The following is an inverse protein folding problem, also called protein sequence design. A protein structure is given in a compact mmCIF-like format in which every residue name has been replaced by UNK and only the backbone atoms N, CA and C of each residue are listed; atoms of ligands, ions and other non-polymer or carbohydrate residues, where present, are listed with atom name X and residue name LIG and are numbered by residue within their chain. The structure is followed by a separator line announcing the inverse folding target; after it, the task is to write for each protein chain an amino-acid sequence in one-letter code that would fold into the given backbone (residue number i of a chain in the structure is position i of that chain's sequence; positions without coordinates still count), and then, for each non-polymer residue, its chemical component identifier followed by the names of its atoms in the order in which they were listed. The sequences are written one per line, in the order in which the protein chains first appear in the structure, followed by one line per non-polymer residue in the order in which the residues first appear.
data_IF_655714941422
#
_entry.id   IF_655714941422
#
_cell.length_a   1.000
_cell.length_b   1.000
_cell.length_c   1.000
_cell.angle_alpha   90.00
_cell.angle_beta   90.00
_cell.angle_gamma   90.00
#
_symmetry.space_group_name_H-M   'P 1'
#
loop_
_entity.id
_entity.type
_entity.pdbx_description
1 polymer ?
#
# COMPACT_ATOMS: atom_id res chain seq x y z
N UNK A 1 -9.31 33.54 6.53
CA UNK A 1 -8.58 34.99 6.69
C UNK A 1 -7.06 34.37 6.17
N UNK A 2 -6.60 33.69 6.71
CA UNK A 2 -5.15 33.66 5.79
C UNK A 2 -5.43 32.89 4.36
N UNK A 3 -6.18 31.91 3.69
CA UNK A 3 -6.33 31.47 2.58
C UNK A 3 -6.77 32.75 1.75
N UNK A 4 -7.58 33.55 2.38
CA UNK A 4 -7.84 35.08 1.16
C UNK A 4 -6.83 35.69 1.00
N UNK A 5 -6.41 36.19 2.44
CA UNK A 5 -4.80 36.90 2.53
C UNK A 5 -3.71 36.58 1.10
N UNK A 6 -3.70 35.59 1.12
CA UNK A 6 -2.81 34.38 0.15
C UNK A 6 -3.01 33.91 -1.41
N UNK A 7 -4.36 34.32 -1.22
CA UNK A 7 -5.54 33.72 -2.74
C UNK A 7 -5.51 32.03 -2.67
N UNK A 8 -5.72 31.61 -1.69
CA UNK A 8 -5.97 30.35 -1.59
C UNK A 8 -7.20 29.90 -1.39
N UNK A 9 -7.47 28.43 -2.43
CA UNK A 9 -8.85 28.45 -2.49
C UNK A 9 -9.79 27.26 -1.09
N UNK A 10 -8.33 26.46 -1.21
CA UNK A 10 -8.34 25.28 0.46
C UNK A 10 -7.46 24.97 1.32
N UNK A 11 -7.46 24.87 1.97
CA UNK A 11 -6.15 24.69 3.18
C UNK A 11 -4.49 23.61 2.74
N UNK A 12 -3.71 24.70 2.17
CA UNK A 12 -2.58 23.44 1.14
C UNK A 12 -1.58 22.77 2.52
N UNK A 13 -1.94 23.09 3.94
CA UNK A 13 -0.91 22.14 4.71
C UNK A 13 -2.21 21.72 5.87
N UNK A 14 -2.87 21.09 5.19
CA UNK A 14 -4.50 20.54 6.15
C UNK A 14 -3.42 19.08 7.20
N UNK A 15 -4.37 18.78 7.99
CA UNK A 15 -3.84 17.46 9.12
C UNK A 15 -4.56 16.54 8.33
N UNK A 16 -5.98 16.45 7.29
CA UNK A 16 -6.97 15.45 7.14
C UNK A 16 -5.88 15.08 5.50
N UNK A 17 -5.96 13.78 5.71
CA UNK A 17 -5.36 13.15 4.16
C UNK A 17 -5.94 13.32 3.30
N UNK A 18 -5.63 13.90 2.20
CA UNK A 18 -5.94 14.38 0.89
C UNK A 18 -5.01 13.30 -0.20
N UNK A 19 -5.51 12.33 -0.97
CA UNK A 19 -4.82 12.02 -1.47
C UNK A 19 -4.54 12.99 -3.05
N UNK A 20 -5.26 14.07 -3.07
CA UNK A 20 -4.87 15.11 -4.35
C UNK A 20 -3.71 15.56 -3.97
N UNK A 21 -3.25 16.11 -2.48
CA UNK A 21 -2.29 16.72 -2.28
C UNK A 21 -0.73 15.53 -2.18
N UNK A 22 -1.08 14.24 -2.30
CA UNK A 22 0.22 13.20 -2.39
C UNK A 22 1.34 13.68 -3.19
N UNK A 23 2.50 13.91 -3.30
CA UNK A 23 3.23 14.36 -3.83
C UNK A 23 4.13 13.37 -3.79
N UNK A 24 4.35 12.85 -5.41
CA UNK A 24 4.97 11.20 -6.14
C UNK A 24 6.41 11.84 -6.10
N UNK A 25 7.19 11.66 -4.94
CA UNK A 25 8.40 12.11 -5.06
C UNK A 25 9.09 10.87 -5.93
N UNK A 26 10.06 10.32 -6.31
CA UNK A 26 10.73 9.10 -6.96
C UNK A 26 10.98 8.31 -6.27
N UNK A 27 11.22 8.17 -4.83
CA UNK A 27 10.85 7.13 -3.64
C UNK A 27 9.45 6.72 -3.73
N UNK A 28 7.72 7.87 -3.74
CA UNK A 28 6.87 7.18 -3.71
C UNK A 28 6.49 6.54 -4.92
N UNK A 29 7.02 6.46 -6.03
CA UNK A 29 6.89 6.42 -7.52
C UNK A 29 7.67 4.63 -7.11
N UNK A 30 8.31 4.19 -6.86
CA UNK A 30 9.38 3.21 -6.82
C UNK A 30 8.62 2.50 -5.81
N UNK A 31 8.84 2.99 -4.30
CA UNK A 31 7.72 2.32 -3.44
C UNK A 31 6.09 1.64 -4.10
N UNK A 32 5.33 2.67 -5.19
CA UNK A 32 4.26 2.38 -5.37
C UNK A 32 4.21 1.48 -6.46
N UNK A 33 5.42 1.16 -7.74
CA UNK A 33 5.29 0.38 -8.77
C UNK A 33 6.15 -0.98 -8.13
N UNK A 34 6.98 -1.29 -6.90
CA UNK A 34 7.26 -2.17 -6.16
C UNK A 34 5.67 -3.23 -5.59
N UNK A 35 4.78 -2.52 -4.82
CA UNK A 35 3.93 -2.98 -4.60
C UNK A 35 2.72 -2.80 -5.68
N UNK A 36 2.89 -2.10 -6.82
CA UNK A 36 1.63 -2.88 -7.29
C UNK A 36 2.04 -3.78 -8.87
N UNK A 37 3.40 -3.97 -8.77
CA UNK A 37 3.92 -5.10 -9.53
C UNK A 37 3.87 -6.34 -8.62
N UNK A 38 4.19 -6.26 -7.25
CA UNK A 38 4.52 -7.65 -6.69
C UNK A 38 3.02 -8.15 -6.39
N UNK A 39 1.74 -7.10 -6.14
CA UNK A 39 0.56 -7.32 -5.77
C UNK A 39 -0.21 -7.98 -7.68
N UNK A 40 0.15 -7.72 -8.72
CA UNK A 40 -0.04 -8.10 -9.66
C UNK A 40 0.91 -9.24 -10.37
N UNK A 41 2.09 -9.65 -9.55
CA UNK A 41 2.68 -11.10 -10.37
C UNK A 41 2.41 -11.87 -8.59
N UNK A 42 0.79 -11.35 -8.00
CA UNK A 42 0.55 -12.62 -7.01
C UNK A 42 1.63 -13.02 -6.10
N UNK A 43 3.16 -11.76 -5.65
CA UNK A 43 4.17 -12.46 -4.86
C UNK A 43 3.85 -13.13 -3.56
N UNK A 44 2.39 -12.70 -3.00
CA UNK A 44 1.86 -12.80 -1.83
C UNK A 44 2.10 -11.81 -0.76
N UNK A 45 2.95 -12.28 -0.15
CA UNK A 45 3.87 -10.93 0.80
C UNK A 45 4.10 -9.49 0.66
N UNK A 46 4.03 -8.50 0.85
CA UNK A 46 4.55 -7.23 0.53
C UNK A 46 4.89 -6.66 1.56
N UNK A 47 5.75 -5.36 1.54
CA UNK A 47 6.17 -4.59 3.12
C UNK A 47 6.18 -3.36 2.93
N UNK A 48 5.63 -2.16 3.21
CA UNK A 48 5.68 -0.93 3.12
C UNK A 48 6.40 -0.49 4.47
N UNK A 49 7.83 0.26 4.48
CA UNK A 49 8.15 0.86 5.72
C UNK A 49 8.40 2.00 5.42
N UNK A 50 7.93 3.01 6.73
CA UNK A 50 8.44 4.47 6.83
C UNK A 50 7.99 5.25 7.89
N UNK A 51 8.87 6.11 7.93
CA UNK A 51 8.91 7.35 9.69
C UNK A 51 7.04 7.66 9.28
N UNK A 52 7.21 8.01 10.90
CA UNK A 52 5.73 8.35 10.60
C UNK A 52 5.39 9.53 10.62
N UNK A 53 4.20 9.70 9.33
CA UNK A 53 4.11 11.12 8.79
C UNK A 53 4.73 11.45 6.90
N UNK A 54 5.16 10.41 6.54
CA UNK A 54 5.56 10.20 5.31
C UNK A 54 4.70 9.79 4.48
N UNK A 55 3.35 9.77 4.25
CA UNK A 55 1.96 9.35 3.85
C UNK A 55 1.99 7.71 3.22
N UNK A 56 2.20 7.13 4.28
CA UNK A 56 2.21 5.56 4.16
C UNK A 56 0.49 5.33 3.98
N UNK A 57 -0.33 5.39 4.21
CA UNK A 57 -1.83 5.72 4.48
C UNK A 57 -2.17 6.27 3.45
N UNK A 58 -1.81 7.15 2.86
CA UNK A 58 -2.32 8.20 1.57
C UNK A 58 -1.48 7.08 -0.11
N UNK A 59 -0.48 6.53 0.30
CA UNK A 59 -0.18 5.97 -1.15
C UNK A 59 -0.77 4.55 -1.03
N UNK A 60 -1.21 4.30 0.30
CA UNK A 60 -2.37 2.62 0.34
C UNK A 60 -3.50 2.95 -0.44
N UNK A 61 -4.22 4.23 -0.27
CA UNK A 61 -5.11 4.28 -0.60
C UNK A 61 -5.02 4.88 -2.11
N UNK A 62 -3.91 5.52 -2.32
CA UNK A 62 -3.85 5.66 -4.21
C UNK A 62 -3.91 4.26 -4.59
N UNK A 63 -2.94 3.47 -3.87
CA UNK A 63 -2.50 2.16 -4.59
C UNK A 63 -4.30 1.43 -4.83
N UNK A 64 -5.28 1.35 -4.48
CA UNK A 64 -6.65 1.28 -4.52
C UNK A 64 -7.48 1.78 -5.29
N UNK A 65 -7.10 2.90 -5.46
CA UNK A 65 -7.84 3.64 -6.36
C UNK A 65 -7.13 3.51 -7.91
N UNK A 66 -5.92 2.68 -8.13
CA UNK A 66 -5.98 1.72 -9.33
C UNK A 66 -6.33 1.05 -10.01
N UNK A 67 -7.06 0.37 -8.99
CA UNK A 67 -7.11 -1.09 -9.39
C UNK A 67 -8.71 -1.45 -8.98
N UNK A 68 -9.94 -0.39 -9.56
CA UNK A 68 -10.68 -0.90 -9.03
C UNK A 68 -11.38 -1.62 -10.40
N UNK A 69 -12.27 -2.47 -9.78
CA UNK A 69 -13.25 -3.60 -10.65
C UNK A 69 -11.85 -4.82 -11.37
N UNK A 70 -11.05 -4.77 -10.55
CA UNK A 70 -10.21 -5.71 -10.43
C UNK A 70 -9.54 -6.70 -9.17
N UNK A 71 -9.44 -5.79 -8.00
CA UNK A 71 -8.72 -6.04 -6.80
C UNK A 71 -10.30 -6.19 -6.10
N UNK A 72 -10.45 -6.88 -5.02
CA UNK A 72 -10.82 -6.83 -3.62
C UNK A 72 -9.89 -6.60 -2.70
N UNK A 73 -10.30 -5.72 -2.18
CA UNK A 73 -9.68 -5.22 -0.96
C UNK A 73 -10.15 -5.33 0.56
N UNK A 74 -9.43 -5.66 1.08
CA UNK A 74 -9.79 -5.82 2.88
C UNK A 74 -8.43 -4.64 3.08
N UNK A 75 -8.83 -4.04 4.27
CA UNK A 75 -8.23 -2.72 4.95
C UNK A 75 -8.37 -2.95 6.46
N UNK A 76 -7.28 -3.26 7.08
CA UNK A 76 -6.93 -3.65 8.66
C UNK A 76 -6.56 -1.84 9.32
N UNK A 77 -7.22 -1.02 9.71
CA UNK A 77 -6.53 0.12 10.65
C UNK A 77 -6.37 -0.27 12.07
N UNK A 78 -7.35 -1.10 12.46
CA UNK A 78 -7.89 -1.51 14.03
C UNK A 78 -6.36 -2.45 14.35
N UNK A 79 -4.96 -2.36 14.94
CA UNK A 79 -4.26 -3.22 15.19
C UNK A 79 -4.45 -3.33 16.55
N UNK A 80 -4.99 -2.99 17.24
CA UNK A 80 -4.80 -3.41 18.50
C UNK A 80 -6.22 -4.93 18.95
N UNK A 81 -5.91 -6.22 18.10
CA UNK A 81 -6.76 -7.19 18.01
C UNK A 81 -6.22 -8.35 18.07
N UNK A 82 -6.90 -9.57 18.37
CA UNK A 82 -6.54 -10.84 18.66
C UNK A 82 -6.49 -11.43 17.19
N UNK A 83 -6.28 -12.87 17.09
CA UNK A 83 -6.35 -13.55 16.17
C UNK A 83 -7.37 -13.78 15.76
N UNK A 84 -8.53 -13.94 16.10
CA UNK A 84 -9.80 -13.65 16.31
C UNK A 84 -10.79 -12.76 15.27
N UNK A 85 -10.36 -11.57 16.04
CA UNK A 85 -10.39 -10.01 15.80
C UNK A 85 -10.30 -9.83 14.30
N UNK A 86 -8.62 -10.18 14.30
CA UNK A 86 -8.01 -9.97 12.84
C UNK A 86 -9.13 -10.93 11.81
N UNK A 87 -9.33 -12.17 11.89
CA UNK A 87 -10.08 -12.83 11.12
C UNK A 87 -11.89 -12.48 11.04
N UNK A 88 -12.16 -12.00 11.84
CA UNK A 88 -13.44 -10.89 11.83
C UNK A 88 -13.38 -9.82 10.94
N UNK A 89 -12.89 -9.10 11.02
CA UNK A 89 -12.65 -7.59 10.80
C UNK A 89 -11.74 -7.71 9.05
N UNK A 90 -11.47 -8.98 8.96
CA UNK A 90 -10.95 -9.36 6.94
C UNK A 90 -12.75 -9.75 6.64
N UNK A 91 -13.14 -10.98 7.23
CA UNK A 91 -14.15 -11.64 6.80
C UNK A 91 -15.33 -10.32 6.20
N UNK A 92 -15.55 -9.38 7.59
CA UNK A 92 -16.73 -8.54 7.62
C UNK A 92 -16.13 -7.53 6.27
N UNK A 93 -14.92 -7.07 5.82
CA UNK A 93 -14.59 -5.91 4.69
C UNK A 93 -14.64 -6.25 3.93
N UNK A 94 -14.73 -7.92 3.42
CA UNK A 94 -14.94 -8.94 2.42
C UNK A 94 -16.77 -9.38 2.11
N UNK A 95 -17.34 -8.33 3.10
CA UNK A 95 -18.43 -8.59 2.84
C UNK A 95 -19.05 -10.01 3.16
N UNK A 96 -18.30 -10.88 3.87
CA UNK A 96 -18.92 -11.69 4.55
C UNK A 96 -18.83 -12.47 5.95
N UNK A 97 -20.46 -13.21 6.20
CA UNK A 97 -20.69 -13.31 7.37
C UNK A 97 -19.69 -14.15 8.54
N UNK A 98 -19.19 -13.53 9.80
CA UNK A 98 -18.46 -14.25 10.40
C UNK A 98 -19.32 -14.37 12.50
N UNK A 99 -20.40 -13.88 12.28
CA UNK A 99 -21.17 -13.83 13.20
C UNK A 99 -21.42 -15.55 14.13
N UNK A 100 -21.15 -15.48 15.35
CA UNK A 100 -21.05 -17.27 16.23
C UNK A 100 -19.70 -18.18 15.28
N UNK A 101 -19.80 -17.74 13.57
CA UNK A 101 -18.52 -18.91 13.68
C UNK A 101 -17.04 -18.89 14.76
N UNK A 102 -16.98 -20.23 14.96
CA UNK A 102 -15.49 -20.53 15.29
C UNK A 102 -14.30 -20.34 14.17
N UNK A 103 -12.81 -20.38 14.68
CA UNK A 103 -11.85 -19.83 13.62
C UNK A 103 -11.56 -21.04 12.67
N UNK A 104 -12.38 -22.25 13.01
CA UNK A 104 -12.32 -23.03 11.87
C UNK A 104 -12.86 -23.05 10.59
N UNK A 105 -13.95 -22.52 10.85
CA UNK A 105 -15.36 -22.27 10.09
C UNK A 105 -15.09 -20.97 9.47
N UNK A 106 -14.53 -20.09 9.94
CA UNK A 106 -14.18 -18.90 9.07
C UNK A 106 -13.04 -19.15 8.44
N UNK A 107 -11.56 -19.99 8.60
CA UNK A 107 -10.64 -20.25 7.80
C UNK A 107 -11.31 -21.11 6.42
N UNK A 108 -12.02 -21.90 6.87
CA UNK A 108 -12.82 -22.35 5.20
C UNK A 108 -13.37 -21.78 4.79
N UNK A 109 -14.63 -20.71 5.68
CA UNK A 109 -15.17 -19.73 4.96
C UNK A 109 -14.32 -18.66 3.88
N UNK A 110 -13.46 -18.45 4.14
CA UNK A 110 -12.77 -17.23 3.40
C UNK A 110 -11.67 -17.90 2.88
N UNK A 111 -11.41 -19.38 2.95
CA UNK A 111 -11.21 -20.10 1.32
C UNK A 111 -11.76 -20.33 0.54
N UNK A 112 -13.11 -20.79 1.10
CA UNK A 112 -13.85 -20.95 -0.16
C UNK A 112 -14.64 -19.51 -1.33
N UNK A 113 -14.34 -17.95 -0.54
CA UNK A 113 -14.57 -17.27 -1.02
C UNK A 113 -13.09 -16.95 -1.82
N UNK A 114 -12.03 -16.86 -1.12
CA UNK A 114 -10.97 -16.53 -1.84
C UNK A 114 -10.38 -17.79 -3.26
N UNK A 115 -10.88 -18.55 -3.18
CA UNK A 115 -10.70 -19.34 -4.33
C UNK A 115 -12.29 -18.91 -5.78
N UNK A 116 -13.13 -18.29 -4.86
CA UNK A 116 -14.09 -18.62 -5.51
C UNK A 116 -14.06 -16.55 -6.73
N UNK A 117 -13.16 -16.38 -5.82
CA UNK A 117 -12.81 -14.50 -6.23
C UNK A 117 -11.90 -14.60 -7.24
N UNK A 118 -10.80 -15.54 -7.16
CA UNK A 118 -9.79 -15.95 -8.25
C UNK A 118 -10.14 -16.58 -9.14
N UNK A 119 -11.29 -17.76 -8.97
CA UNK A 119 -12.27 -18.37 -10.17
C UNK A 119 -12.82 -17.28 -11.31
N UNK A 120 -13.24 -16.19 -10.49
CA UNK A 120 -13.70 -14.84 -11.22
C UNK A 120 -12.80 -13.67 -11.89
N UNK A 121 -11.29 -14.34 -11.69
CA UNK A 121 -10.11 -13.46 -12.63
C UNK A 121 -9.71 -12.36 -11.28
N UNK A 122 -10.39 -11.95 -10.41
CA UNK A 122 -10.18 -11.16 -9.06
C UNK A 122 -9.24 -11.75 -8.08
N UNK A 123 -8.07 -10.09 -7.56
CA UNK A 123 -7.69 -10.51 -6.67
C UNK A 123 -7.93 -10.23 -5.53
N UNK A 124 -7.70 -10.83 -4.52
CA UNK A 124 -8.13 -10.95 -2.82
C UNK A 124 -6.45 -10.24 -2.21
N UNK A 125 -7.02 -8.88 -2.03
CA UNK A 125 -5.51 -7.72 -1.07
C UNK A 125 -5.88 -7.52 0.63
N UNK A 126 -5.04 -8.22 1.29
CA UNK A 126 -5.29 -7.47 2.59
C UNK A 126 -4.23 -6.72 3.22
N UNK A 127 -4.78 -5.03 3.09
CA UNK A 127 -3.45 -3.68 3.39
C UNK A 127 -4.17 -4.26 5.42
N UNK A 128 -2.81 -3.98 5.68
CA UNK A 128 -2.89 -3.38 7.07
C UNK A 128 -1.35 -2.50 7.37
N UNK A 129 -2.46 -1.53 7.92
CA UNK A 129 -1.39 -0.55 8.24
C UNK A 129 -1.04 -0.51 9.68
N UNK A 130 -0.02 0.28 10.12
CA UNK A 130 0.77 0.24 11.48
C UNK A 130 0.89 -1.03 11.95
N UNK A 131 1.54 -1.94 11.13
CA UNK A 131 1.70 -3.14 11.46
C UNK A 131 2.38 -3.30 12.41
N UNK A 132 3.51 -2.30 12.37
CA UNK A 132 4.49 -2.70 14.16
C UNK A 132 3.44 -2.50 15.43
N UNK A 133 2.36 -2.45 15.46
CA UNK A 133 1.78 -2.41 16.45
C UNK A 133 0.85 -3.75 16.69
N UNK A 134 0.86 -4.75 15.61
CA UNK A 134 -0.01 -6.18 16.17
C UNK A 134 0.79 -6.94 16.89
N UNK A 135 0.13 -7.61 17.66
CA UNK A 135 1.07 -8.90 19.05
C UNK A 135 1.86 -9.61 17.93
N UNK A 136 2.87 -10.54 18.56
CA UNK A 136 3.68 -11.18 17.71
C UNK A 136 2.48 -12.96 17.34
N UNK A 137 1.46 -13.39 18.31
CA UNK A 137 0.49 -13.64 17.85
C UNK A 137 -0.13 -13.56 16.86
N UNK A 138 -0.44 -12.47 16.54
CA UNK A 138 -1.41 -12.28 15.28
C UNK A 138 -0.23 -11.92 13.95
N UNK A 139 0.69 -11.42 14.12
CA UNK A 139 1.96 -11.49 13.37
C UNK A 139 1.85 -13.16 12.58
N UNK A 140 1.91 -14.09 13.48
CA UNK A 140 1.97 -15.80 13.51
C UNK A 140 0.50 -15.99 12.45
N UNK A 141 -1.02 -15.25 12.75
CA UNK A 141 -1.66 -15.56 12.19
C UNK A 141 -1.98 -14.70 10.94
N UNK A 142 -1.57 -13.96 10.83
CA UNK A 142 -0.86 -13.43 9.45
C UNK A 142 -0.75 -13.85 8.65
N UNK A 143 0.94 -14.81 9.04
CA UNK A 143 1.83 -15.72 8.29
C UNK A 143 0.79 -16.89 7.68
N UNK A 144 0.08 -17.39 8.71
CA UNK A 144 -0.47 -18.31 8.28
C UNK A 144 -2.07 -18.09 7.39
N UNK A 145 -2.19 -16.70 7.09
CA UNK A 145 -3.26 -16.45 5.92
C UNK A 145 -2.45 -16.71 4.48
N UNK A 146 -1.34 -16.66 4.30
CA UNK A 146 -0.43 -16.57 3.45
C UNK A 146 -0.31 -17.72 2.61
N UNK A 147 -0.63 -19.16 3.99
CA UNK A 147 -0.47 -20.13 3.24
C UNK A 147 -2.10 -20.30 2.44
N UNK A 148 -2.87 -19.69 2.40
CA UNK A 148 -3.85 -19.61 1.34
C UNK A 148 -3.53 -19.58 -0.34
N UNK A 149 -3.27 -20.93 -0.74
CA UNK A 149 -2.81 -20.55 -2.09
C UNK A 149 -3.35 -22.03 -2.83
N UNK A 150 -3.56 -21.62 -4.34
CA UNK A 150 -3.59 -22.68 -5.10
C UNK A 150 -1.95 -23.17 -5.64
N UNK A 151 -2.05 -24.57 -6.33
CA UNK A 151 -1.10 -25.28 -6.82
C UNK A 151 0.26 -24.08 -7.35
N UNK A 152 -0.65 -23.57 -7.74
CA UNK A 152 -0.03 -22.47 -9.33
C UNK A 152 0.04 -20.78 -8.43
N UNK A 153 -0.44 -20.46 -7.77
CA UNK A 153 -0.65 -19.41 -7.68
C UNK A 153 -1.01 -18.94 -6.30
N UNK A 154 -1.30 -17.84 -4.91
CA UNK A 154 -1.45 -17.26 -4.35
C UNK A 154 -2.46 -17.10 -4.32
N UNK A 155 -3.50 -17.20 -2.98
CA UNK A 155 -4.93 -16.57 -3.36
C UNK A 155 -5.59 -15.65 -2.67
N UNK A 156 -4.34 -15.02 -1.37
CA UNK A 156 -4.40 -14.01 -0.42
C UNK A 156 -3.17 -13.25 -1.34
N UNK A 157 -3.30 -11.38 -1.41
CA UNK A 157 -2.02 -10.97 -1.29
C UNK A 157 -2.14 -10.20 0.08
N UNK A 158 -0.67 -10.08 0.58
CA UNK A 158 -0.83 -9.14 1.63
C UNK A 158 0.12 -8.45 1.68
N UNK A 159 -0.21 -6.58 2.44
CA UNK A 159 0.89 -5.82 2.17
C UNK A 159 0.36 -5.21 3.56
N UNK A 160 1.99 -5.34 4.45
CA UNK A 160 2.15 -4.87 5.47
C UNK A 160 2.64 -3.67 5.51
N UNK A 161 1.88 -2.35 6.10
CA UNK A 161 2.57 -1.18 6.20
C UNK A 161 3.02 -0.69 7.57
N UNK A 162 4.16 -0.09 8.09
CA UNK A 162 4.78 0.14 9.32
C UNK A 162 5.88 1.16 9.35
N UNK A 163 6.14 0.97 10.50
CA UNK A 163 7.38 2.09 10.54
C UNK A 163 8.43 1.16 11.03
N UNK A 164 9.50 1.39 10.34
CA UNK A 164 11.13 0.90 10.76
C UNK A 164 11.41 -0.45 11.62
N UNK A 165 10.37 -0.53 12.86
CA UNK A 165 10.16 -1.22 13.89
C UNK A 165 9.53 -2.43 13.36
N UNK A 166 8.54 -2.63 12.64
CA UNK A 166 8.38 -3.55 11.89
C UNK A 166 8.95 -4.45 11.23
N UNK A 167 10.17 -3.72 10.33
CA UNK A 167 11.70 -3.82 9.33
C UNK A 167 12.08 -4.94 10.92
N UNK A 168 12.65 -3.91 11.78
CA UNK A 168 13.48 -4.79 12.93
C UNK A 168 12.56 -5.60 13.87
N UNK A 169 11.72 -6.20 13.80
CA UNK A 169 10.87 -6.97 14.35
C UNK A 169 10.70 -8.37 13.02
N UNK A 170 10.28 -8.01 12.41
CA UNK A 170 10.62 -9.44 11.03
C UNK A 170 11.61 -9.82 10.80
N UNK A 171 13.09 -9.34 11.30
CA UNK A 171 14.27 -9.84 11.14
C UNK A 171 14.34 -10.86 12.65
N UNK A 172 13.73 -10.86 13.67
CA UNK A 172 14.20 -11.50 14.82
C UNK A 172 13.87 -13.31 14.86
N UNK A 173 14.90 -13.64 15.58
CA UNK A 173 14.81 -15.35 15.72
C UNK A 173 13.14 -15.86 15.40
N UNK A 174 12.41 -15.28 16.09
CA UNK A 174 10.60 -15.76 16.47
C UNK A 174 9.98 -15.55 14.87
N UNK A 175 10.56 -14.24 14.59
CA UNK A 175 9.56 -13.76 13.18
C UNK A 175 10.56 -14.28 11.74
N UNK A 176 11.38 -14.97 11.73
CA UNK A 176 12.40 -14.88 10.77
C UNK A 176 11.17 -15.53 9.53
N UNK A 177 10.67 -16.32 9.78
CA UNK A 177 9.81 -17.23 8.77
C UNK A 177 8.31 -16.38 8.12
N UNK A 178 8.29 -15.22 9.01
CA UNK A 178 7.31 -14.30 7.94
C UNK A 178 8.02 -13.30 7.34
N UNK A 179 9.42 -12.98 8.13
CA UNK A 179 10.36 -12.03 7.34
C UNK A 179 11.03 -12.27 5.83
N UNK A 180 10.70 -13.99 6.00
CA UNK A 180 11.44 -14.51 4.86
C UNK A 180 10.53 -14.71 3.69
N UNK A 181 9.07 -14.52 3.99
CA UNK A 181 8.37 -14.32 3.07
C UNK A 181 7.95 -13.31 2.55
N UNK A 182 8.73 -12.45 2.73
CA UNK A 182 8.35 -10.79 2.17
C UNK A 182 9.13 -10.63 0.97
N UNK A 183 8.23 -11.18 -0.07
CA UNK A 183 8.91 -11.40 -1.41
C UNK A 183 9.09 -9.54 -1.78
N UNK A 184 8.25 -8.39 -1.49
CA UNK A 184 8.38 -7.07 -1.86
C UNK A 184 8.67 -6.24 -0.57
N UNK A 185 9.94 -5.40 -0.74
CA UNK A 185 9.84 -4.73 0.59
C UNK A 185 10.32 -3.49 -0.14
N UNK A 186 9.03 -2.52 -0.03
CA UNK A 186 8.87 -0.78 -0.50
C UNK A 186 9.24 -0.20 1.23
N UNK A 187 10.16 1.07 0.59
CA UNK A 187 10.50 2.07 1.65
C UNK A 187 10.27 3.58 1.60
N UNK A 188 9.57 4.32 2.12
CA UNK A 188 9.47 5.72 1.86
C UNK A 188 10.76 6.52 2.72
N UNK A 189 11.71 6.78 1.99
CA UNK A 189 12.57 7.45 2.62
C UNK A 189 12.25 9.76 2.76
N UNK A 190 12.81 10.03 3.68
CA UNK A 190 12.61 11.54 3.80
C UNK A 190 12.86 12.30 2.39
N UNK A 191 11.89 13.38 2.14
CA UNK A 191 12.30 13.88 0.98
C UNK A 191 13.50 14.60 1.30
N UNK A 192 14.29 14.98 0.11
CA UNK A 192 15.61 15.34 0.10
C UNK A 192 15.33 16.87 -0.15
N UNK A 193 16.39 17.81 0.46
CA UNK A 193 16.32 19.12 0.16
C UNK A 193 15.46 19.78 -0.65
N UNK A 194 15.56 19.79 -2.39
CA UNK A 194 15.52 19.71 -3.59
C UNK A 194 13.88 19.59 -3.66
N UNK A 195 13.58 18.23 -3.02
CA UNK A 195 12.07 17.59 -2.89
C UNK A 195 11.71 18.34 -1.70
N UNK A 196 12.00 19.12 -0.89
CA UNK A 196 11.15 19.89 0.25
C UNK A 196 10.41 20.80 -0.60
N UNK A 197 10.92 21.79 -1.71
CA UNK A 197 10.65 22.37 -2.48
C UNK A 197 9.27 22.41 -3.57
N UNK A 198 9.62 21.62 -3.46
CA UNK A 198 8.98 20.71 -5.05
C UNK A 198 7.24 20.47 -4.13
N UNK A 199 7.76 19.81 -3.11
CA UNK A 199 6.73 19.46 -2.65
C UNK A 199 5.56 20.53 -1.99
N UNK A 200 6.09 21.26 -1.40
CA UNK A 200 5.68 22.82 -0.79
C UNK A 200 4.81 23.60 -2.09
N UNK A 201 5.36 23.50 -3.14
CA UNK A 201 4.96 24.17 -4.11
C UNK A 201 4.10 23.60 -5.16
N UNK A 202 3.62 22.02 -5.23
CA UNK A 202 3.22 21.00 -5.29
C UNK A 202 1.52 21.47 -4.21
N UNK A 203 2.01 21.23 -3.14
CA UNK A 203 0.72 21.69 -2.27
C UNK A 203 -0.30 22.78 -2.33
N UNK A 204 0.60 23.85 -2.72
CA UNK A 204 -0.10 25.25 -3.05
C UNK A 204 -0.63 25.76 -4.70
N UNK A 205 0.02 24.81 -5.46
CA UNK A 205 -0.72 24.56 -6.68
C UNK A 205 -1.88 23.70 -6.29
N UNK A 206 -1.99 22.67 -5.81
CA UNK A 206 -3.14 21.79 -5.72
C UNK A 206 -4.07 22.66 -4.82
N UNK A 207 -4.06 23.74 -4.05
CA UNK A 207 -5.05 24.22 -3.33
C UNK A 207 -4.82 25.99 -4.20
N UNK A 208 -4.54 25.90 -5.16
CA UNK A 208 -5.11 27.00 -6.04
C UNK A 208 -3.78 28.19 -6.32
N UNK A 209 -2.97 28.34 -5.76
CA UNK A 209 -1.75 29.15 -5.68
C UNK A 209 -1.13 29.35 -6.70
N UNK A 210 -1.42 30.44 -7.56
CA UNK A 210 -0.82 31.17 -9.01
C UNK A 210 -0.01 32.00 -9.03
N UNK A 211 0.61 32.49 -7.95
CA UNK A 211 1.31 33.68 -7.63
C UNK A 211 2.49 33.47 -7.36
N UNK A 212 3.73 34.31 -6.95
CA UNK A 212 5.44 34.39 -7.20
C UNK A 212 5.17 33.62 -5.78
N UNK A 213 6.60 33.37 -5.73
CA UNK A 213 6.88 32.04 -4.37
C UNK A 213 7.12 32.77 -2.86
N UNK A 214 5.91 32.11 -1.99
CA UNK A 214 5.79 32.12 -0.56
C UNK A 214 6.57 31.81 0.41
N UNK A 215 7.29 31.29 0.03
CA UNK A 215 8.55 31.14 0.97
C UNK A 215 9.84 31.70 -0.08
N UNK A 216 10.77 32.11 0.33
CA UNK A 216 12.15 32.42 0.32
C UNK A 216 12.58 31.32 0.07
N UNK A 217 14.03 31.10 -0.77
CA UNK A 217 14.39 30.18 -0.68
C UNK A 217 15.33 29.90 0.53
N UNK A 218 15.77 31.08 1.42
CA UNK A 218 16.37 30.32 2.79
C UNK A 218 15.02 30.30 3.75
N UNK A 219 13.87 30.44 3.20
CA UNK A 219 12.83 30.19 4.57
C UNK A 219 12.68 28.10 3.84
N UNK A 220 12.30 28.07 2.72
CA UNK A 220 12.21 26.91 2.54
C UNK A 220 13.78 25.48 2.19
N UNK A 221 15.02 26.20 2.56
CA UNK A 221 15.90 25.40 3.01
C UNK A 221 15.74 25.09 4.32
N UNK A 222 15.33 26.39 5.29
CA UNK A 222 15.09 26.01 6.71
C UNK A 222 13.92 25.17 7.04
N UNK A 223 13.05 25.44 6.15
CA UNK A 223 12.22 24.11 6.21
C UNK A 223 12.24 22.75 6.24
N UNK A 224 13.09 22.36 4.98
CA UNK A 224 14.13 21.07 4.90
C UNK A 224 14.99 20.53 5.70
N UNK A 225 15.37 21.51 6.67
CA UNK A 225 16.33 20.99 7.55
C UNK A 225 15.75 21.02 9.03
N UNK A 226 14.50 21.50 9.62
CA UNK A 226 13.75 21.48 10.48
C UNK A 226 13.10 20.21 9.98
N UNK A 227 12.60 19.83 8.94
CA UNK A 227 11.42 19.00 9.09
C UNK A 227 12.05 17.50 9.11
N UNK A 228 13.73 17.49 8.70
CA UNK A 228 14.16 16.39 7.83
C UNK A 228 14.01 16.23 6.80
N UNK A 229 13.39 16.56 5.86
CA UNK A 229 12.35 15.85 4.64
C UNK A 229 10.73 15.61 4.99
N UNK A 230 10.70 14.95 6.60
CA UNK A 230 9.05 14.71 7.22
C UNK A 230 7.95 15.45 6.11
N UNK A 231 7.31 14.79 5.66
CA UNK A 231 6.08 15.71 5.32
C UNK A 231 5.24 16.32 6.16
N UNK A 232 4.73 15.22 7.12
CA UNK A 232 4.11 15.70 8.29
C UNK A 232 4.79 17.29 8.97
N UNK A 233 5.94 17.30 9.26
CA UNK A 233 6.81 18.12 9.50
C UNK A 233 6.64 19.71 8.82
N UNK A 234 6.91 19.16 7.42
CA UNK A 234 6.93 20.54 6.39
C UNK A 234 5.50 20.90 6.59
N UNK A 235 4.58 20.21 6.73
CA UNK A 235 3.24 20.54 6.27
C UNK A 235 3.01 21.78 8.30
N UNK A 236 3.20 21.24 9.05
CA UNK A 236 3.27 22.11 9.94
C UNK A 236 3.84 23.28 10.39
N UNK A 237 5.51 23.28 9.52
CA UNK A 237 6.36 24.55 9.35
C UNK A 237 5.59 25.44 8.55
N UNK A 238 4.75 24.60 7.25
CA UNK A 238 4.58 25.63 6.30
C UNK A 238 3.00 26.41 6.74
N UNK A 239 2.49 25.39 7.68
CA UNK A 239 0.68 25.67 8.41
C UNK A 239 1.07 27.22 8.71
N UNK A 240 2.41 26.86 10.09
CA UNK A 240 2.23 27.64 11.18
C UNK A 240 3.05 29.07 10.49
N UNK A 241 3.90 29.32 9.74
CA UNK A 241 4.65 30.14 8.74
C UNK A 241 3.75 30.58 8.20
N UNK A 242 2.75 30.37 7.23
CA UNK A 242 1.51 30.75 6.90
C UNK A 242 0.78 32.04 7.74
N UNK A 243 0.59 31.19 8.72
CA UNK A 243 -0.21 31.78 9.77
C UNK A 243 0.14 33.18 10.27
N UNK A 244 1.21 32.54 10.60
CA UNK A 244 1.76 33.95 11.76
C UNK A 244 2.17 35.01 10.20
N UNK A 245 2.51 34.64 8.72
CA UNK A 245 3.09 35.93 8.07
C UNK A 245 1.54 36.76 7.54
N UNK A 246 0.68 35.80 7.66
CA UNK A 246 -1.04 36.56 7.60
C UNK A 246 -1.01 37.43 8.66
N UNK A 247 -0.85 37.01 10.01
CA UNK A 247 -0.87 38.04 11.51
C UNK A 247 -0.26 39.27 11.64
N UNK A 248 0.98 39.03 10.80
CA UNK A 248 2.37 39.89 10.48
C UNK A 248 1.81 40.77 9.19
N UNK A 249 0.80 40.57 8.27
CA UNK A 249 0.29 40.82 7.03
C UNK A 249 1.51 41.15 5.73
N UNK A 250 2.71 39.92 6.30
CA UNK A 250 3.27 39.32 5.40
C UNK A 250 3.54 38.81 4.01
N UNK A 251 3.21 39.45 2.81
CA UNK A 251 3.08 38.74 1.60
C UNK A 251 4.25 37.43 0.69
N UNK A 252 5.16 37.51 1.50
CA UNK A 252 6.40 36.50 1.73
C UNK A 252 6.92 35.92 2.83
N UNK A 253 7.18 34.81 3.00
CA UNK A 253 7.70 34.14 4.38
C UNK A 253 9.32 33.64 4.04
N UNK A 254 10.03 34.63 4.66
CA UNK A 254 11.28 34.56 5.12
C UNK A 254 11.56 33.56 6.45
N UNK A 255 13.05 33.68 6.37
CA UNK A 255 13.69 32.38 7.50
C UNK A 255 13.28 32.95 9.16
N UNK A 256 13.12 34.28 8.72
CA UNK A 256 12.73 34.50 10.46
C UNK A 256 11.51 34.79 10.71
N UNK A 257 10.27 34.72 9.91
CA UNK A 257 9.16 34.63 9.79
C UNK A 257 8.50 33.15 10.50
N UNK A 258 9.40 32.32 9.59
CA UNK A 258 9.40 31.08 10.00
C UNK A 258 10.03 30.44 11.15
N UNK A 259 11.55 31.21 11.89
CA UNK A 259 11.77 30.72 12.95
C UNK A 259 11.17 31.04 14.30
N UNK A 260 10.23 32.10 14.06
CA UNK A 260 9.37 32.96 14.96
C UNK A 260 7.81 31.86 15.18
N UNK A 261 7.45 31.78 13.83
CA UNK A 261 6.33 30.12 14.15
C UNK A 261 6.48 28.89 14.50
N UNK A 262 8.45 28.51 14.40
CA UNK A 262 9.01 26.98 14.90
C UNK A 262 9.19 27.32 16.51
N UNK A 263 9.77 29.03 16.66
CA UNK A 263 9.40 28.63 18.05
C UNK A 263 8.32 28.74 18.93
N UNK A 264 6.72 29.05 18.23
CA UNK A 264 6.07 28.66 19.33
C UNK A 264 5.49 26.97 18.85
N UNK A 265 5.92 26.38 18.20
CA UNK A 265 5.48 25.26 18.25
C UNK A 265 6.92 24.42 19.29
N UNK A 266 7.96 24.79 19.45
CA UNK A 266 8.76 23.82 20.67
C UNK A 266 8.06 24.69 21.91
N UNK A 267 7.41 25.55 22.36
CA UNK A 267 7.09 25.98 23.52
C UNK A 267 5.32 25.30 24.36
N UNK A 268 4.57 24.25 23.22
CA UNK A 268 3.94 23.42 22.83
C UNK A 268 3.72 22.03 22.44
N UNK A 269 5.27 21.46 22.46
CA UNK A 269 5.96 20.22 22.92
C UNK A 269 6.60 20.13 24.24
N UNK A 270 7.20 18.90 25.25
CA UNK A 270 7.07 19.17 26.31
C UNK A 270 9.03 19.60 26.40
N UNK A 271 9.26 20.65 26.28
CA UNK A 271 10.06 20.94 26.60
C UNK A 271 10.90 20.64 28.15
N UNK A 272 11.99 19.50 27.96
CA UNK A 272 12.28 19.26 29.87
C UNK A 272 12.64 20.70 30.20
N UNK A 273 11.74 21.07 31.41
CA UNK A 273 12.01 22.19 31.70
C UNK A 273 13.52 22.14 32.49
N UNK A 274 14.54 22.91 32.18
CA UNK A 274 15.61 23.23 32.92
C UNK A 274 15.49 23.95 34.00
N UNK A 275 14.90 23.16 35.20
CA UNK A 275 15.19 24.13 36.28
C UNK A 275 16.42 24.50 36.65
N UNK A 276 16.47 26.04 36.52
CA UNK A 276 17.07 26.57 37.05
C UNK A 276 17.43 26.50 38.99
N UNK A 277 18.13 25.47 39.28
CA UNK A 277 18.46 25.57 40.91
C UNK A 277 19.36 27.02 41.15
N UNK A 278 18.50 27.68 41.27
CA UNK A 278 19.11 29.02 42.20
C UNK A 278 19.47 28.11 43.16
N UNK A 279 20.46 28.08 43.43
CA UNK A 279 21.77 27.31 44.79
C UNK A 279 21.64 28.73 45.94
N UNK A 280 21.21 28.97 46.78
CA UNK A 280 21.94 29.92 47.83
C UNK A 280 23.17 29.38 48.43
N UNK A 281 23.78 30.25 48.19
CA UNK A 281 25.38 30.33 49.19
C UNK A 281 25.16 29.59 50.76
N UNK A 282 26.24 28.30 50.16
CA UNK A 282 26.05 27.41 51.54
C UNK A 282 27.16 28.07 52.66
N UNK A 283 26.94 27.71 54.15
CA UNK A 283 27.75 28.27 55.13
C UNK A 283 28.79 27.46 55.42
N UNK A 284 29.68 27.95 56.14
CA UNK A 284 31.21 27.31 56.51
C UNK A 284 30.87 25.83 57.45
N UNK A 285 31.49 24.78 57.63
CA UNK A 285 32.22 24.18 58.39
C UNK A 285 31.47 22.88 58.21
N UNK A 286 31.65 21.87 58.84
CA UNK A 286 33.04 21.46 59.23
C UNK A 286 33.66 19.50 59.21
N UNK A 287 34.37 19.35 59.02
CA UNK A 287 35.13 18.00 58.50
C UNK A 287 33.98 16.71 58.94
N UNK A 288 34.42 15.55 58.21
CA UNK A 288 34.65 14.43 58.88
C UNK A 288 34.78 13.91 57.51
N UNK A 289 36.26 12.58 57.38
CA UNK A 289 36.98 11.20 56.89
C UNK A 289 35.99 10.51 55.42
N UNK A 290 36.85 10.92 54.92
CA UNK A 290 37.59 9.93 53.72
C UNK A 290 37.98 8.38 54.61
N UNK A 291 38.20 7.02 53.87
CA UNK A 291 38.74 7.32 52.54
C UNK A 291 38.58 6.13 51.68
N UNK A 292 39.45 6.11 50.22
CA UNK A 292 40.24 5.75 49.80
C UNK A 292 39.29 4.12 49.02
N UNK A 293 39.42 4.74 47.55
CA UNK A 293 40.11 4.06 46.56
C UNK A 293 39.79 3.96 45.26
N UNK A 294 40.43 4.45 44.01
CA UNK A 294 41.52 5.13 43.65
C UNK A 294 41.94 4.79 42.15
N UNK A 295 42.16 5.99 41.47
CA UNK A 295 43.06 5.94 40.22
C UNK A 295 42.15 5.86 38.92
N UNK A 296 41.76 6.89 38.29
CA UNK A 296 42.89 7.73 37.47
C UNK A 296 43.54 6.25 36.28
N UNK A 297 43.61 6.79 34.94
CA UNK A 297 43.45 8.23 33.73
C UNK A 297 43.51 7.08 32.73
N UNK A 298 43.57 7.87 31.43
CA UNK A 298 43.56 9.00 30.70
C UNK A 298 43.65 9.43 29.18
N UNK A 299 42.92 10.43 28.79
CA UNK A 299 43.46 10.99 27.55
C UNK A 299 43.35 10.40 26.67
N UNK A 300 42.87 10.41 25.41
CA UNK A 300 42.94 11.74 24.11
C UNK A 300 43.50 11.28 23.02
N UNK A 301 43.68 11.40 21.89
CA UNK A 301 42.44 11.95 21.27
C UNK A 301 42.17 12.06 19.58
N UNK A 302 41.74 11.93 18.50
CA UNK A 302 41.24 11.82 17.52
C UNK A 302 41.79 10.83 16.72
N UNK A 303 40.98 10.97 15.11
CA UNK A 303 41.33 10.80 13.92
C UNK A 303 39.85 10.87 13.02
N UNK A 304 39.61 12.24 12.36
CA UNK A 304 38.75 11.71 11.53
C UNK A 304 38.87 11.01 9.76
N UNK A 305 38.69 10.21 8.76
CA UNK A 305 39.13 10.28 7.49
C UNK A 305 37.73 9.74 7.04
N UNK A 306 37.74 9.89 5.34
CA UNK A 306 36.89 10.19 4.81
C UNK A 306 36.48 9.16 3.82
N UNK A 307 34.97 10.06 3.32
CA UNK A 307 34.53 8.68 2.35
C UNK A 307 35.11 8.72 1.04
N UNK A 308 35.02 7.26 0.66
CA UNK A 308 35.51 6.50 -0.53
C UNK A 308 34.63 5.81 -1.53
N UNK A 309 34.03 5.94 -2.68
CA UNK A 309 32.78 5.26 -2.99
C UNK A 309 33.30 3.81 -3.73
N UNK A 310 32.39 2.80 -4.24
CA UNK A 310 32.19 1.93 -5.00
C UNK A 310 33.46 1.40 -5.42
N UNK A 311 33.74 -0.01 -5.62
CA UNK A 311 33.22 -1.20 -7.02
C UNK A 311 34.48 -2.22 -6.34
N UNK A 312 33.71 -3.00 -7.01
CA UNK A 312 34.66 -4.54 -6.92
C UNK A 312 34.65 -5.47 -5.53
N UNK A 313 33.57 -6.44 -5.62
CA UNK A 313 33.65 -7.58 -5.02
C UNK A 313 31.93 -8.72 -5.95
N UNK A 314 32.09 -8.69 -7.13
CA UNK A 314 31.04 -9.61 -8.08
C UNK A 314 31.47 -10.55 -8.87
N UNK A 315 32.11 -11.52 -9.10
CA UNK A 315 32.61 -12.49 -9.73
C UNK A 315 33.52 -13.68 -8.74
N UNK A 316 33.26 -15.13 -9.22
CA UNK A 316 34.38 -15.76 -8.30
C UNK A 316 33.64 -16.40 -6.84
N UNK A 317 32.31 -17.02 -7.12
CA UNK A 317 31.82 -17.88 -6.49
C UNK A 317 30.32 -18.57 -6.85
N UNK A 318 29.99 -18.96 -7.75
CA UNK A 318 29.14 -19.19 -8.45
C UNK A 318 28.90 -20.10 -10.27
N UNK A 319 29.72 -21.12 -9.49
CA UNK A 319 29.42 -22.11 -10.85
C UNK A 319 30.03 -23.74 -10.51
N UNK A 320 30.72 -23.59 -8.71
CA UNK A 320 31.33 -25.51 -8.63
C UNK A 320 29.68 -25.81 -7.23
N UNK A 321 28.55 -25.35 -6.95
CA UNK A 321 27.86 -25.61 -5.99
C UNK A 321 26.71 -26.59 -6.81
N UNK A 322 26.65 -26.07 -8.28
CA UNK A 322 25.33 -26.79 -8.64
C UNK A 322 25.58 -27.94 -9.45
N UNK A 323 26.66 -28.50 -9.71
CA UNK A 323 26.97 -29.89 -10.29
C UNK A 323 27.07 -30.92 -9.43
N UNK A 324 27.13 -30.98 -8.03
CA UNK A 324 27.05 -31.68 -7.40
C UNK A 324 26.01 -32.38 -7.32
N UNK A 325 24.74 -31.29 -6.87
CA UNK A 325 23.61 -31.65 -6.09
C UNK A 325 22.81 -32.42 -7.32
N UNK A 326 23.22 -32.07 -8.64
CA UNK A 326 22.21 -32.55 -9.80
C UNK A 326 22.65 -34.21 -9.59
N UNK A 327 23.69 -34.51 -9.97
CA UNK A 327 24.10 -36.00 -9.77
C UNK A 327 23.57 -37.15 -8.29
N UNK A 328 23.15 -36.15 -7.32
CA UNK A 328 22.97 -36.92 -6.30
C UNK A 328 21.43 -37.41 -6.07
N UNK A 329 20.49 -35.98 -6.79
CA UNK A 329 18.76 -36.70 -7.28
C UNK A 329 18.98 -38.12 -8.39
N UNK A 330 19.98 -37.34 -9.31
CA UNK A 330 19.87 -38.27 -10.12
C UNK A 330 19.92 -39.89 -9.85
N UNK A 331 21.11 -40.49 -9.43
CA UNK A 331 21.34 -41.57 -8.12
C UNK A 331 20.25 -41.72 -7.59
N UNK A 332 19.35 -41.31 -6.52
CA UNK A 332 18.40 -41.39 -5.76
C UNK A 332 17.10 -41.60 -6.72
N UNK A 333 16.84 -40.98 -7.93
CA UNK A 333 15.76 -41.31 -8.73
C UNK A 333 15.83 -42.83 -9.21
N UNK A 334 16.94 -43.00 -9.43
CA UNK A 334 17.78 -44.50 -10.29
C UNK A 334 17.21 -45.59 -9.04
N UNK A 335 17.78 -45.32 -7.95
CA UNK A 335 17.83 -46.02 -6.94
C UNK A 335 15.98 -47.08 -6.32
N UNK A 336 15.14 -45.28 -6.58
CA UNK A 336 13.63 -45.93 -6.57
C UNK A 336 12.82 -46.15 -7.76
N UNK A 337 13.69 -46.54 -8.68
CA UNK A 337 12.85 -47.23 -10.15
C UNK A 337 13.59 -48.06 -10.17
N UNK A 338 14.98 -48.53 -9.90
CA UNK A 338 15.21 -50.19 -9.37
C UNK A 338 14.77 -51.05 -8.36
N UNK A 339 14.29 -50.15 -7.19
CA UNK A 339 13.86 -50.57 -6.12
C UNK A 339 12.13 -50.88 -6.31
N UNK A 340 11.29 -50.43 -6.94
CA UNK A 340 10.21 -50.79 -7.50
C UNK A 340 9.76 -51.64 -8.61
N UNK A 341 10.82 -51.91 -9.28
CA UNK A 341 11.08 -53.04 -10.16
C UNK A 341 11.01 -54.01 -10.11
N UNK A 342 12.25 -54.18 -8.44
CA UNK A 342 12.38 -55.42 -8.36
C UNK A 342 11.12 -56.26 -7.19
N UNK A 343 10.26 -55.14 -6.62
CA UNK A 343 9.07 -55.42 -5.84
C UNK A 343 7.98 -56.57 -6.48
N UNK A 344 7.97 -56.76 -8.22
CA UNK A 344 7.14 -56.33 -8.57
C UNK A 344 6.89 -58.31 -9.23
N UNK A 345 7.27 -58.95 -8.91
CA UNK A 345 7.43 -60.30 -9.78
C UNK A 345 7.32 -61.84 -8.52
N UNK A 346 6.72 -61.07 -7.42
CA UNK A 346 6.37 -62.43 -6.39
C UNK A 346 5.20 -62.46 -5.92
N UNK A 347 4.06 -62.29 -6.63
CA UNK A 347 2.69 -62.57 -5.65
C UNK A 347 1.99 -62.85 -6.99
N UNK A 348 1.67 -64.09 -7.19
CA UNK A 348 0.52 -64.50 -8.21
C UNK A 348 0.53 -66.30 -7.52
N UNK A 349 -0.70 -66.71 -7.17
CA UNK A 349 -0.78 -68.30 -6.88
C UNK A 349 -1.27 -68.66 -5.36
N UNK A 350 -2.09 -69.04 -4.56
CA UNK A 350 -3.44 -69.93 -4.87
C UNK A 350 -4.57 -69.61 -4.07
N UNK A 351 -5.99 -69.52 -3.94
CA UNK A 351 -6.93 -70.60 -4.77
C UNK A 351 -8.15 -69.82 -4.01
N UNK A 352 -9.31 -70.48 -5.10
CA UNK A 352 -10.13 -70.80 -5.69
C UNK A 352 -11.19 -71.08 -4.10
N UNK A 353 -12.84 -70.95 -4.10
CA UNK A 353 -14.05 -71.16 -4.01
C UNK A 353 -15.08 -70.59 -3.64
N UNK A 354 -15.81 -70.75 -4.47
CA UNK A 354 -17.09 -69.94 -4.94
C UNK A 354 -18.47 -71.05 -4.07
N UNK A 355 -19.89 -70.94 -4.09
CA UNK A 355 -20.72 -70.04 -3.80
C UNK A 355 -22.15 -70.03 -2.91
N UNK A 356 -22.38 -69.00 -2.79
CA UNK A 356 -24.24 -69.49 -2.38
C UNK A 356 -24.84 -68.35 -1.85
N UNK A 357 -25.71 -67.82 -2.52
CA UNK A 357 -27.33 -66.91 -2.72
C UNK A 357 -28.14 -67.28 -1.80
N UNK A 358 -29.33 -66.80 -2.12
CA UNK A 358 -30.25 -65.83 -1.43
C UNK A 358 -31.40 -65.25 -0.50
N UNK A 359 -32.15 -64.09 -0.78
CA UNK A 359 -33.21 -63.81 -0.26
C UNK A 359 -33.56 -62.08 0.27
N UNK A 360 -34.17 -61.55 -0.63
CA UNK A 360 -35.52 -61.21 -0.44
C UNK A 360 -36.30 -61.09 0.28
N UNK A 361 -37.46 -59.94 1.17
CA UNK A 361 -37.95 -59.14 0.29
C UNK A 361 -38.81 -58.42 1.52
N UNK A 362 -39.20 -56.93 1.06
CA UNK A 362 -40.41 -56.54 0.81
C UNK A 362 -41.31 -55.73 1.94
N UNK A 363 -41.88 -54.57 1.63
CA UNK A 363 -43.03 -54.31 2.15
C UNK A 363 -42.44 -52.89 3.07
N UNK A 364 -43.32 -51.78 2.90
CA UNK A 364 -45.32 -51.66 2.34
C UNK A 364 -45.57 -50.46 2.47
N UNK A 365 -45.91 -49.86 1.61
CA UNK A 365 -47.02 -48.71 1.61
C UNK A 365 -46.77 -47.34 2.31
N UNK A 366 -47.78 -46.64 1.97
CA UNK A 366 -48.82 -45.62 1.49
C UNK A 366 -49.11 -44.30 0.83
N UNK A 367 -49.86 -44.43 -0.48
CA UNK A 367 -50.96 -43.13 -0.29
C UNK A 367 -50.77 -42.07 -0.11
N UNK A 368 -50.90 -41.01 -0.82
CA UNK A 368 -51.73 -40.83 -2.28
C UNK A 368 -51.52 -39.26 -2.44
N UNK A 369 -51.40 -38.49 -3.64
CA UNK A 369 -51.65 -37.69 -4.51
C UNK A 369 -53.63 -37.26 -4.59
N UNK A 370 -53.66 -36.34 -5.44
CA UNK A 370 -53.68 -35.11 -5.73
C UNK A 370 -54.35 -33.79 -6.09
N UNK A 371 -54.72 -33.14 -6.95
CA UNK A 371 -55.61 -32.05 -7.45
C UNK A 371 -55.89 -30.71 -6.56
N UNK A 372 -55.99 -29.34 -6.92
CA UNK A 372 -55.59 -28.57 -8.27
C UNK A 372 -56.49 -27.34 -7.97
N UNK A 373 -56.77 -26.42 -8.96
CA UNK A 373 -56.12 -24.88 -8.33
C UNK A 373 -57.17 -24.13 -9.04
N UNK A 374 -57.40 -22.89 -8.91
CA UNK A 374 -57.74 -21.16 -9.41
C UNK A 374 -58.18 -20.40 -9.29
N UNK A 375 -58.27 -19.15 -9.83
CA UNK A 375 -58.37 -18.03 -10.04
C UNK A 375 -59.21 -16.70 -8.90
N UNK A 376 -58.87 -15.60 -8.30
CA UNK A 376 -59.08 -14.78 -9.68
C UNK A 376 -58.41 -13.36 -9.42
N UNK A 377 -58.02 -12.60 -10.28
CA UNK A 377 -58.44 -11.40 -11.35
C UNK A 377 -58.67 -10.28 -10.14
N UNK A 378 -57.88 -9.42 -11.10
CA UNK A 378 -58.68 -7.83 -11.36
C UNK A 378 -57.54 -6.61 -11.70
N UNK A 379 -57.06 -6.78 -12.58
CA UNK A 379 -57.21 -5.14 -13.54
C UNK A 379 -56.37 -4.23 -12.81
N UNK A 380 -55.49 -3.14 -13.27
CA UNK A 380 -55.33 -3.06 -14.59
C UNK A 380 -55.65 -1.67 -15.11
N UNK A 381 -54.49 -0.82 -15.26
CA UNK A 381 -54.64 0.71 -15.85
C UNK A 381 -53.25 1.02 -16.12
N UNK A 382 -53.07 1.44 -17.32
CA UNK A 382 -52.36 2.36 -17.83
C UNK A 382 -53.07 2.67 -19.47
N UNK A 383 -53.20 3.73 -19.86
CA UNK A 383 -51.87 5.07 -19.97
C UNK A 383 -52.61 6.13 -20.13
N UNK A 384 -51.56 7.41 -20.48
CA UNK A 384 -51.73 8.72 -21.15
C UNK A 384 -50.24 9.41 -20.82
N UNK A 385 -49.63 9.51 -22.25
CA UNK A 385 -48.33 10.23 -22.36
C UNK A 385 -47.65 11.80 -21.76
N UNK A 386 -46.85 11.93 -20.85
CA UNK A 386 -46.08 13.28 -21.73
C UNK A 386 -44.75 13.17 -21.47
N UNK A 387 -43.83 13.50 -23.13
CA UNK A 387 -42.62 13.32 -22.75
C UNK A 387 -41.70 14.53 -22.37
N UNK A 388 -40.40 14.30 -22.11
CA UNK A 388 -39.09 15.79 -21.52
C UNK A 388 -39.28 15.33 -19.71
N UNK A 389 -38.00 14.33 -20.08
CA UNK A 389 -36.76 15.32 -19.66
C UNK A 389 -35.65 14.51 -19.53
N UNK A 390 -34.85 13.42 -20.24
CA UNK A 390 -33.94 12.72 -20.70
C UNK A 390 -32.86 13.82 -21.20
N UNK A 391 -32.05 13.95 -20.04
CA UNK A 391 -30.90 15.19 -19.95
C UNK A 391 -29.84 14.96 -18.50
N UNK A 392 -30.09 13.55 -17.91
CA UNK A 392 -28.48 13.45 -16.78
C UNK A 392 -28.09 12.76 -17.26
N UNK A 393 -27.19 11.87 -17.59
CA UNK A 393 -26.37 10.36 -17.39
C UNK A 393 -25.65 10.38 -18.52
N UNK A 394 -24.31 10.76 -18.79
CA UNK A 394 -23.39 10.33 -18.82
C UNK A 394 -21.66 11.25 -18.41
N UNK A 395 -21.52 11.62 -17.00
CA UNK A 395 -20.74 12.74 -16.86
C UNK A 395 -19.51 11.67 -17.10
N UNK A 396 -18.62 11.70 -18.32
CA UNK A 396 -17.67 10.83 -18.77
C UNK A 396 -16.39 10.50 -18.13
N UNK A 397 -15.63 9.62 -17.94
CA UNK A 397 -14.14 9.02 -17.46
C UNK A 397 -13.38 10.01 -18.51
N UNK A 398 -13.03 11.24 -18.07
CA UNK A 398 -12.23 12.26 -18.70
C UNK A 398 -11.21 12.79 -18.33
N UNK A 399 -9.75 12.91 -18.04
CA UNK A 399 -8.35 13.08 -17.51
C UNK A 399 -8.16 14.39 -18.52
N UNK A 400 -7.95 15.31 -17.75
CA UNK A 400 -7.22 16.48 -17.98
C UNK A 400 -5.38 16.61 -17.85
N UNK A 401 -4.62 17.01 -18.68
CA UNK A 401 -3.37 16.74 -18.97
C UNK A 401 -2.51 17.64 -19.27
N UNK A 402 -1.24 18.23 -18.52
CA UNK A 402 -0.77 19.30 -19.41
C UNK A 402 0.31 18.95 -19.67
N UNK A 403 1.09 19.16 -21.05
CA UNK A 403 1.83 18.44 -21.51
C UNK A 403 3.10 18.57 -21.06
N UNK A 404 3.88 17.95 -20.87
CA UNK A 404 5.52 18.10 -20.38
C UNK A 404 6.75 18.40 -21.30
N UNK A 405 7.69 18.99 -21.15
CA UNK A 405 8.45 18.81 -22.33
C UNK A 405 9.36 17.30 -22.57
N UNK A 406 9.01 17.23 -23.70
CA UNK A 406 9.22 15.70 -24.18
C UNK A 406 8.48 14.33 -24.09
N UNK A 407 7.01 14.90 -23.69
CA UNK A 407 6.11 13.80 -23.40
C UNK A 407 5.81 13.13 -24.62
N UNK A 408 5.16 12.38 -25.00
CA UNK A 408 4.63 11.71 -26.16
C UNK A 408 3.75 11.14 -26.17
N UNK A 409 2.18 11.48 -26.92
CA UNK A 409 1.11 11.05 -26.68
C UNK A 409 1.20 9.46 -26.20
N UNK A 410 1.95 8.57 -27.13
CA UNK A 410 2.47 7.08 -26.95
C UNK A 410 2.88 7.23 -25.58
N UNK A 411 3.97 7.37 -25.09
CA UNK A 411 4.38 7.63 -23.55
C UNK A 411 2.80 7.68 -22.68
N UNK A 412 2.44 8.76 -22.73
CA UNK A 412 1.33 9.45 -22.32
C UNK A 412 -0.07 8.73 -21.88
N UNK A 413 -0.50 7.81 -23.15
CA UNK A 413 -1.24 6.99 -23.08
C UNK A 413 -1.40 5.44 -22.62
N UNK A 414 -0.02 4.84 -22.85
CA UNK A 414 0.92 3.66 -22.24
C UNK A 414 0.52 3.94 -20.47
N UNK A 415 1.33 5.41 -20.30
CA UNK A 415 1.71 5.45 -18.49
C UNK A 415 -0.30 5.83 -17.60
N UNK A 416 -0.75 6.26 -18.89
CA UNK A 416 -2.17 7.10 -18.08
C UNK A 416 -3.23 5.58 -18.42
N UNK A 417 -3.36 5.31 -19.25
CA UNK A 417 -4.61 4.47 -20.35
C UNK A 417 -4.21 3.17 -20.03
N UNK A 418 -2.98 2.76 -20.01
CA UNK A 418 -2.67 1.77 -19.99
C UNK A 418 -2.46 0.78 -21.70
N UNK A 419 -2.51 1.31 -22.43
CA UNK A 419 -2.69 1.02 -23.71
C UNK A 419 -2.61 2.34 -24.74
N UNK A 420 -2.49 1.99 -26.29
CA UNK A 420 -2.39 2.88 -26.91
C UNK A 420 -2.56 2.07 -28.22
N UNK A 421 -4.16 1.81 -28.83
CA UNK A 421 -4.64 1.56 -29.98
C UNK A 421 -5.43 2.35 -30.50
N UNK A 422 -5.96 2.28 -31.73
CA UNK A 422 -6.83 3.19 -32.76
C UNK A 422 -8.00 3.56 -32.21
N UNK A 423 -8.86 2.62 -31.25
CA UNK A 423 -10.15 2.70 -30.54
C UNK A 423 -9.76 4.06 -29.39
N UNK A 424 -8.75 3.96 -28.91
CA UNK A 424 -7.71 4.87 -27.88
C UNK A 424 -7.53 6.43 -28.58
N UNK A 425 -6.62 6.44 -30.51
CA UNK A 425 -6.52 7.07 -30.22
C UNK A 425 -8.07 7.89 -30.94
N UNK A 426 -9.00 7.37 -31.32
CA UNK A 426 -10.05 8.02 -31.71
C UNK A 426 -10.94 9.09 -30.40
N UNK A 427 -10.69 7.99 -29.89
CA UNK A 427 -11.71 8.45 -28.58
C UNK A 427 -10.89 10.33 -28.22
N UNK A 428 -9.88 10.06 -27.83
CA UNK A 428 -9.00 11.39 -28.04
C UNK A 428 -8.56 12.61 -28.67
N UNK A 429 -9.12 12.10 -30.28
CA UNK A 429 -9.48 13.08 -31.12
C UNK A 429 -11.00 13.71 -30.67
N UNK A 430 -11.77 12.84 -30.49
CA UNK A 430 -13.08 13.31 -30.33
C UNK A 430 -13.07 14.11 -29.10
N UNK A 431 -12.39 13.84 -28.25
CA UNK A 431 -11.83 14.19 -26.76
C UNK A 431 -11.27 15.63 -26.84
N UNK A 432 -10.52 16.07 -27.97
CA UNK A 432 -9.46 17.06 -28.33
C UNK A 432 -9.94 17.83 -29.69
N UNK A 433 -11.13 18.18 -30.44
CA UNK A 433 -11.10 18.30 -31.51
C UNK A 433 -10.10 19.75 -31.99
N UNK A 434 -9.56 20.13 -31.53
CA UNK A 434 -8.11 21.27 -31.56
C UNK A 434 -6.99 20.33 -31.57
N UNK A 435 -6.67 19.42 -31.36
CA UNK A 435 -5.48 18.70 -31.63
C UNK A 435 -5.00 17.95 -32.87
N UNK A 436 -4.53 18.76 -33.83
CA UNK A 436 -4.40 18.70 -35.37
C UNK A 436 -3.51 17.79 -35.66
N UNK A 437 -2.49 17.57 -34.74
CA UNK A 437 -1.47 16.05 -35.10
C UNK A 437 -1.22 15.64 -33.62
N UNK A 438 -1.86 14.09 -33.57
CA UNK A 438 -1.38 12.93 -32.46
C UNK A 438 0.18 12.63 -32.35
N UNK A 439 1.03 12.88 -33.29
CA UNK A 439 2.40 12.46 -33.01
C UNK A 439 3.55 13.89 -32.20
N UNK A 440 2.73 14.96 -32.44
CA UNK A 440 3.50 16.49 -31.63
C UNK A 440 2.71 17.29 -30.94
N UNK A 441 3.19 17.04 -29.49
CA UNK A 441 2.76 17.60 -28.14
C UNK A 441 3.05 18.69 -27.76
N UNK A 442 2.38 20.03 -27.80
CA UNK A 442 3.05 21.44 -27.04
C UNK A 442 3.43 21.24 -25.91
N UNK A 443 4.49 21.24 -25.02
CA UNK A 443 4.63 21.33 -23.92
C UNK A 443 3.63 22.57 -23.16
N UNK A 444 3.14 22.35 -22.18
CA UNK A 444 2.23 23.21 -21.77
C UNK A 444 0.41 23.30 -22.12
N UNK A 445 0.60 22.15 -23.21
CA UNK A 445 -1.03 22.02 -23.98
C UNK A 445 -2.20 21.47 -22.94
N UNK A 446 -2.76 21.45 -22.78
CA UNK A 446 -3.78 20.71 -22.03
C UNK A 446 -4.47 19.36 -22.88
N UNK A 447 -4.61 18.44 -22.64
CA UNK A 447 -5.31 17.28 -23.42
C UNK A 447 -6.00 16.68 -22.80
N UNK A 448 -6.84 15.90 -22.66
CA UNK A 448 -8.13 14.99 -22.60
C UNK A 448 -8.13 13.95 -22.87
N UNK A 449 -7.88 13.12 -22.31
CA UNK A 449 -7.07 11.51 -22.04
C UNK A 449 -8.47 10.60 -21.46
N UNK A 450 -9.17 9.59 -22.25
CA UNK A 450 -10.20 8.74 -21.29
C UNK A 450 -9.29 7.85 -20.27
N UNK A 451 -10.28 7.35 -19.51
CA UNK A 451 -9.85 6.87 -18.19
C UNK A 451 -10.01 5.81 -18.53
N UNK A 452 -10.98 5.24 -19.28
CA UNK A 452 -11.60 3.73 -19.50
C UNK A 452 -12.13 3.65 -21.33
N UNK A 453 -11.06 3.51 -22.12
CA UNK A 453 -11.87 3.13 -22.98
C UNK A 453 -11.95 1.60 -22.70
N UNK A 454 -13.85 1.96 -23.07
CA UNK A 454 -14.34 0.51 -22.85
C UNK A 454 -14.19 -0.50 -24.38
N UNK A 455 -14.05 -1.97 -24.25
CA UNK A 455 -14.00 -2.64 -25.64
C UNK A 455 -15.25 -2.29 -25.98
N UNK A 456 -15.61 -1.25 -26.97
CA UNK A 456 -17.20 -1.07 -27.76
C UNK A 456 -16.44 -0.89 -28.67
N UNK A 457 -17.27 -2.02 -30.09
CA UNK A 457 -17.29 -1.81 -31.28
C UNK A 457 -16.06 -2.61 -32.33
N UNK A 458 -15.83 -3.82 -32.30
CA UNK A 458 -15.25 -4.90 -33.23
C UNK A 458 -16.62 -4.90 -34.18
N UNK A 459 -16.48 -4.64 -35.30
CA UNK A 459 -17.90 -5.13 -35.87
C UNK A 459 -17.75 -6.88 -36.51
N UNK A 460 -18.30 -7.52 -35.86
CA UNK A 460 -18.63 -9.11 -36.28
C UNK A 460 -18.25 -9.30 -37.83
N UNK A 461 -17.53 -9.58 -38.31
CA UNK A 461 -17.58 -10.05 -40.02
C UNK A 461 -17.22 -11.40 -39.73
#
# INVERSE_FOLDING_TARGET
MFLDFYRLREQPFGVTPDPRFLYFSPAHREALASLFYGIETGRGFLSLVAEPGMGKTTLLFQLLKRWKGYVHSAFLFQTQCDSRELLRYLMEDLGLDSQDRDIVRMHADLNDFLFRETKAGKRVVLFIDEAQNLSDSVLETVRLLSDFEAPDRKLLQIVLAGQPELEQRLTRPGMTQLGQRIAVRARLEPLPAAEVVRYINHRLHVAGYQGMQLFTQDAAAAIAERSRGIPRLINHLCFNALSLGCAMRCRQIDQEILREAAGDLALNGPAPRRQTTNTPPAPTGSRITKPQTQWRAALEPGRSFTSVSSRMIGKLFRERVFQTSFLALLLLSLAIYLGTRAGARTFQREQAGDPSSPTAAANAGLKRAPDAPATTASEGLQPVDSKQNDGQQNASNVFTYIVQPNDTLRALCLSLVGRYDETVQQEIRKLNPNLKDLTHLNPGQEIRLPLNASKQDQPQR
#
